data_IF_216976022681
#
_entry.id   IF_216976022681
#
_cell.length_a   1.000
_cell.length_b   1.000
_cell.length_c   1.000
_cell.angle_alpha   90.00
_cell.angle_beta   90.00
_cell.angle_gamma   90.00
#
_symmetry.space_group_name_H-M   'P 1'
#
loop_
_entity.id
_entity.type
_entity.pdbx_description
1 polymer ?
#
# COMPACT_ATOMS: atom_id res chain seq x y z
N UNK A 1 34.14 -18.38 0.34
CA UNK A 1 32.79 -17.31 0.30
C UNK A 1 33.47 -16.57 0.18
N UNK A 2 32.53 -15.77 -0.46
CA UNK A 2 32.36 -14.04 -0.68
C UNK A 2 32.55 -13.24 -0.02
N UNK A 3 33.02 -12.23 0.42
CA UNK A 3 32.96 -11.40 1.29
C UNK A 3 31.77 -10.26 1.52
N UNK A 4 31.14 -10.33 2.88
CA UNK A 4 30.14 -9.68 2.87
C UNK A 4 29.97 -7.94 2.06
N UNK A 5 28.94 -7.57 1.73
CA UNK A 5 28.82 -6.33 0.95
C UNK A 5 28.86 -5.05 1.69
N UNK A 6 29.23 -3.77 1.67
CA UNK A 6 29.28 -2.91 2.34
C UNK A 6 28.41 -2.28 2.75
N UNK A 7 27.85 -1.02 3.51
CA UNK A 7 26.51 -0.95 4.07
C UNK A 7 25.56 -0.01 2.74
N UNK A 8 27.32 0.08 1.99
CA UNK A 8 26.59 1.13 1.10
C UNK A 8 26.44 0.31 -0.53
N UNK A 9 26.98 -0.72 -0.49
CA UNK A 9 26.69 -1.69 -1.79
C UNK A 9 25.76 -1.60 -1.57
N UNK A 10 25.12 -2.48 -0.14
CA UNK A 10 23.93 -3.56 0.11
C UNK A 10 22.99 -2.78 -0.18
N UNK A 11 22.80 -1.24 0.26
CA UNK A 11 21.73 -0.40 0.12
C UNK A 11 21.30 -0.33 -1.62
N UNK A 12 22.70 0.38 -2.46
CA UNK A 12 22.75 0.23 -3.57
C UNK A 12 22.17 -0.84 -4.21
N UNK A 13 22.33 -2.60 -3.92
CA UNK A 13 21.81 -3.58 -4.46
C UNK A 13 20.23 -3.65 -4.01
N UNK A 14 20.10 -3.12 -2.90
CA UNK A 14 18.43 -2.70 -2.25
C UNK A 14 17.31 -1.87 -3.47
N UNK A 15 18.02 -0.79 -3.82
CA UNK A 15 17.46 0.62 -4.33
C UNK A 15 17.40 -0.41 -6.29
N UNK A 16 18.60 -1.68 -7.06
CA UNK A 16 18.43 -1.78 -8.10
C UNK A 16 17.20 -2.73 -7.98
N UNK A 17 16.62 -3.29 -7.41
CA UNK A 17 15.56 -4.14 -6.99
C UNK A 17 14.27 -3.17 -7.30
N UNK A 18 14.38 -1.89 -7.68
CA UNK A 18 13.10 -0.81 -8.02
C UNK A 18 12.70 -1.10 -9.27
N UNK A 19 14.02 -1.82 -10.46
CA UNK A 19 13.25 -2.58 -11.65
C UNK A 19 12.39 -3.73 -11.85
N UNK A 20 12.26 -4.46 -10.67
CA UNK A 20 10.97 -5.23 -10.70
C UNK A 20 9.52 -4.53 -9.78
N UNK A 21 10.18 -3.18 -9.73
CA UNK A 21 8.83 -2.30 -8.50
C UNK A 21 7.46 -2.82 -9.97
N UNK A 22 6.41 -2.79 -9.31
CA UNK A 22 4.90 -2.56 -9.87
C UNK A 22 4.47 -1.65 -10.95
N UNK A 23 5.59 -0.38 -11.11
CA UNK A 23 5.46 0.85 -11.65
C UNK A 23 5.42 0.55 -12.95
N UNK A 24 6.13 -0.58 -13.28
CA UNK A 24 6.46 -1.24 -14.85
C UNK A 24 5.17 -2.01 -15.32
N UNK A 25 4.78 -2.56 -14.88
CA UNK A 25 3.88 -3.49 -14.82
C UNK A 25 2.82 -3.08 -15.55
N UNK A 26 2.03 -3.86 -16.78
CA UNK A 26 1.34 -2.97 -17.99
C UNK A 26 -0.21 -2.33 -17.39
N UNK A 27 -1.05 -3.08 -16.37
CA UNK A 27 -1.56 -2.15 -15.89
C UNK A 27 -1.76 -1.39 -14.88
N UNK A 28 -0.17 -0.79 -14.49
CA UNK A 28 -0.06 0.55 -13.74
C UNK A 28 0.30 1.20 -14.97
N UNK A 29 1.24 1.02 -16.15
CA UNK A 29 1.22 2.11 -17.41
C UNK A 29 -0.17 2.29 -17.92
N UNK A 30 -1.06 1.31 -18.18
CA UNK A 30 -2.32 1.62 -18.67
C UNK A 30 -3.46 2.80 -17.68
N UNK A 31 -3.42 2.59 -16.40
CA UNK A 31 -3.79 3.86 -15.40
C UNK A 31 -2.82 5.00 -15.87
N UNK A 32 -1.77 4.62 -15.94
CA UNK A 32 -0.85 6.56 -15.98
C UNK A 32 -1.03 6.58 -17.34
N UNK A 33 -1.30 5.96 -18.24
CA UNK A 33 -1.11 6.87 -19.13
C UNK A 33 -2.73 6.90 -20.01
N UNK A 34 -3.42 6.84 -19.12
CA UNK A 34 -4.93 7.35 -19.54
C UNK A 34 -5.42 6.57 -20.38
N UNK A 35 -5.19 5.28 -20.24
CA UNK A 35 -5.70 3.90 -20.97
C UNK A 35 -6.77 3.21 -20.22
N UNK A 36 -6.56 3.15 -19.00
CA UNK A 36 -7.56 2.77 -18.62
C UNK A 36 -9.36 3.51 -18.75
N UNK A 37 -10.50 2.26 -18.85
CA UNK A 37 -11.60 2.75 -18.62
C UNK A 37 -11.84 2.58 -17.24
N UNK A 38 -13.47 3.15 -16.74
CA UNK A 38 -13.62 3.22 -15.37
C UNK A 38 -13.85 2.06 -14.62
N UNK A 39 -14.36 0.75 -15.55
CA UNK A 39 -14.50 -0.48 -14.89
C UNK A 39 -12.86 -1.06 -14.04
N UNK A 40 -11.71 -0.65 -15.33
CA UNK A 40 -10.65 -1.45 -14.58
C UNK A 40 -10.08 -0.25 -13.22
N UNK A 41 -10.44 1.11 -13.57
CA UNK A 41 -10.19 1.96 -12.25
C UNK A 41 -10.42 1.35 -11.20
N UNK A 42 -12.07 1.26 -11.80
CA UNK A 42 -12.50 0.47 -10.14
C UNK A 42 -12.53 -0.66 -9.63
N UNK A 43 -12.04 -1.51 -10.39
CA UNK A 43 -11.79 -2.61 -10.09
C UNK A 43 -10.57 -2.69 -9.45
N UNK A 44 -9.06 -2.11 -9.63
CA UNK A 44 -8.09 -1.76 -9.31
C UNK A 44 -8.14 -0.86 -8.00
N UNK A 45 -9.06 -0.05 -7.98
CA UNK A 45 -9.05 0.50 -6.17
C UNK A 45 -10.02 -0.38 -5.77
N UNK A 46 -10.84 -1.50 -5.99
CA UNK A 46 -11.61 -1.78 -5.01
C UNK A 46 -10.56 -3.19 -4.32
N UNK A 47 -9.98 -3.76 -5.51
CA UNK A 47 -9.10 -5.11 -5.24
C UNK A 47 -7.84 -4.49 -4.16
N UNK A 48 -7.35 -3.39 -4.19
CA UNK A 48 -6.08 -2.63 -3.80
C UNK A 48 -7.07 -2.35 -2.27
N UNK A 49 -7.66 -2.11 -2.15
CA UNK A 49 -8.50 -2.11 -0.99
C UNK A 49 -7.63 -3.31 -0.02
N UNK A 50 -8.20 -4.56 -0.25
CA UNK A 50 -7.64 -5.23 0.40
C UNK A 50 -6.09 -5.76 0.28
N UNK A 51 -5.36 -4.97 -0.52
CA UNK A 51 -3.92 -4.59 0.50
C UNK A 51 -3.66 -3.43 1.20
N UNK A 52 -4.50 -2.40 1.40
CA UNK A 52 -4.55 -1.51 2.41
C UNK A 52 -5.08 -1.79 3.63
N UNK A 53 -6.21 -2.51 4.13
CA UNK A 53 -6.56 -3.06 4.74
C UNK A 53 -5.58 -3.89 6.01
N UNK A 54 -4.49 -4.65 4.90
CA UNK A 54 -4.21 -5.91 5.40
C UNK A 54 -2.59 -5.08 5.96
N UNK A 55 -1.78 -4.02 5.49
CA UNK A 55 -0.94 -3.73 6.14
C UNK A 55 -0.90 -3.39 7.86
N UNK A 56 -1.99 -2.78 8.12
CA UNK A 56 -1.85 -2.88 9.62
C UNK A 56 -2.03 -4.18 10.04
N UNK A 57 -2.17 -5.04 10.09
CA UNK A 57 -2.39 -6.63 10.49
C UNK A 57 -1.00 -7.42 10.10
N UNK A 58 -0.57 -6.82 9.04
CA UNK A 58 0.98 -7.36 8.38
C UNK A 58 1.89 -6.69 9.77
N UNK A 59 1.96 -5.37 9.74
CA UNK A 59 2.59 -4.36 10.63
C UNK A 59 2.36 -4.89 12.32
N UNK A 60 0.98 -5.42 12.79
CA UNK A 60 0.92 -5.69 14.16
C UNK A 60 1.83 -7.23 14.03
N UNK A 61 1.68 -8.15 13.21
CA UNK A 61 2.14 -9.39 13.34
C UNK A 61 4.22 -9.01 13.34
N UNK A 62 4.36 -7.97 12.65
CA UNK A 62 5.99 -7.63 12.81
C UNK A 62 6.04 -7.29 14.32
N UNK A 63 5.44 -6.23 15.27
CA UNK A 63 5.83 -5.91 16.90
C UNK A 63 5.27 -7.04 17.25
N UNK A 64 4.37 -8.27 17.12
CA UNK A 64 4.30 -9.57 17.88
C UNK A 64 5.52 -10.32 17.64
N UNK A 65 6.15 -10.19 16.83
CA UNK A 65 7.54 -10.92 16.72
C UNK A 65 8.74 -10.15 17.15
N UNK A 66 8.74 -9.20 16.93
CA UNK A 66 9.78 -8.42 17.51
C UNK A 66 9.77 -8.33 19.40
N UNK A 67 11.01 -8.52 20.09
CA UNK A 67 11.01 -8.73 21.37
C UNK A 67 12.02 -6.98 21.59
N UNK A 68 12.33 -6.39 20.74
CA UNK A 68 12.54 -4.84 21.06
C UNK A 68 11.89 -3.98 20.88
N UNK A 69 12.11 -3.04 22.64
CA UNK A 69 10.71 -2.17 22.82
C UNK A 69 10.78 -0.82 21.65
N UNK A 70 12.39 -0.33 21.75
CA UNK A 70 12.59 0.76 20.86
C UNK A 70 11.89 0.51 19.48
N UNK A 71 12.02 -0.51 18.33
CA UNK A 71 11.84 -0.58 17.66
C UNK A 71 10.02 -1.27 17.55
N UNK A 72 9.57 -1.72 18.06
CA UNK A 72 7.88 -1.41 18.33
C UNK A 72 7.22 -0.06 18.71
N UNK A 73 7.62 0.87 19.12
CA UNK A 73 7.39 1.92 19.18
C UNK A 73 7.72 2.69 18.24
N UNK A 74 8.33 2.73 17.31
CA UNK A 74 8.76 2.84 15.93
C UNK A 74 7.68 2.49 15.12
N UNK A 75 7.48 1.43 15.15
CA UNK A 75 6.44 0.71 14.11
C UNK A 75 5.13 0.82 14.46
N UNK A 76 5.08 0.63 15.73
CA UNK A 76 3.06 1.04 15.65
C UNK A 76 2.53 2.45 15.22
N UNK A 77 3.46 3.10 14.66
CA UNK A 77 3.19 4.18 13.66
C UNK A 77 2.37 4.12 12.55
N UNK A 78 3.16 2.40 12.02
CA UNK A 78 2.62 2.71 10.46
C UNK A 78 1.07 2.21 10.69
N UNK A 79 0.55 1.46 12.00
CA UNK A 79 -0.68 0.74 12.24
C UNK A 79 -1.54 2.51 12.20
N UNK A 80 -0.98 3.38 13.23
CA UNK A 80 -1.82 4.29 13.46
C UNK A 80 -1.97 5.18 12.34
N UNK A 81 -0.89 5.12 11.04
CA UNK A 81 -1.09 6.06 9.68
C UNK A 81 -2.21 5.58 8.64
N UNK A 82 -2.42 4.09 9.12
CA UNK A 82 -3.38 3.14 8.29
C UNK A 82 -4.86 2.95 8.82
N UNK A 83 -4.78 2.88 10.28
CA UNK A 83 -6.23 2.39 10.89
C UNK A 83 -6.66 3.96 11.18
N UNK A 84 -5.67 5.27 11.59
CA UNK A 84 -6.21 6.23 12.31
C UNK A 84 -6.16 6.07 13.99
N UNK A 85 -6.62 7.17 14.58
CA UNK A 85 -6.69 7.16 15.99
C UNK A 85 -7.21 8.43 16.60
N UNK A 86 -8.01 7.94 17.80
CA UNK A 86 -9.29 8.80 18.44
C UNK A 86 -9.96 8.50 18.49
N UNK A 87 -11.23 8.86 18.88
CA UNK A 87 -12.31 9.06 19.31
C UNK A 87 -14.12 10.42 19.20
N UNK A 88 -14.13 10.54 18.44
CA UNK A 88 -15.35 11.70 18.12
C UNK A 88 -14.73 12.45 17.34
N UNK A 89 -15.33 14.03 17.88
CA UNK A 89 -14.52 15.07 17.30
C UNK A 89 -13.04 14.87 17.51
N UNK A 90 -11.87 14.55 17.88
CA UNK A 90 -10.53 14.20 18.28
C UNK A 90 -9.96 12.85 16.83
N UNK A 91 -11.13 12.53 16.20
CA UNK A 91 -10.38 11.36 15.24
C UNK A 91 -9.76 11.76 14.56
N UNK A 92 -8.73 11.89 14.12
CA UNK A 92 -7.25 11.35 13.18
C UNK A 92 -7.87 10.25 11.98
N UNK A 93 -8.15 10.05 11.30
CA UNK A 93 -8.70 9.24 10.22
C UNK A 93 -7.33 9.06 9.46
N UNK A 94 -7.12 7.58 9.04
CA UNK A 94 -6.13 6.88 8.95
C UNK A 94 -6.31 6.23 7.01
N UNK A 95 -5.12 6.37 6.77
CA UNK A 95 -5.20 5.64 5.19
C UNK A 95 -6.30 5.19 4.87
N UNK A 96 -6.65 3.65 5.39
CA UNK A 96 -7.77 2.88 5.05
C UNK A 96 -8.69 4.08 4.45
N UNK A 97 -9.52 4.82 5.65
CA UNK A 97 -10.40 6.45 5.20
C UNK A 97 -9.83 6.87 4.26
N UNK A 98 -8.95 7.21 3.82
CA UNK A 98 -8.76 7.91 2.69
C UNK A 98 -8.55 7.35 1.33
N UNK A 99 -8.18 5.99 1.44
CA UNK A 99 -8.73 5.03 0.80
C UNK A 99 -10.30 4.31 0.27
N UNK A 100 -11.01 4.74 1.18
CA UNK A 100 -12.89 4.56 1.33
C UNK A 100 -13.20 5.53 0.34
N UNK A 101 -12.53 6.90 0.41
CA UNK A 101 -12.50 8.21 -0.20
C UNK A 101 -12.40 8.33 -1.42
N UNK A 102 -11.50 7.83 -2.02
CA UNK A 102 -10.71 7.49 -3.34
C UNK A 102 -11.70 6.17 -3.99
N UNK A 103 -12.20 5.41 -3.28
CA UNK A 103 -13.45 4.66 -3.72
C UNK A 103 -14.62 5.06 -3.97
N UNK A 104 -14.86 6.14 -2.89
CA UNK A 104 -16.09 7.06 -3.42
C UNK A 104 -15.92 7.79 -4.51
N UNK A 105 -14.86 8.53 -4.56
CA UNK A 105 -14.13 9.82 -5.78
C UNK A 105 -14.43 8.60 -7.60
N UNK A 106 -14.15 7.41 -6.92
CA UNK A 106 -14.37 6.45 -8.53
C UNK A 106 -15.60 6.02 -8.69
N UNK A 107 -16.69 6.66 -7.72
CA UNK A 107 -18.23 6.12 -7.83
C UNK A 107 -18.22 4.93 -7.17
N UNK A 108 -17.73 4.32 -6.65
CA UNK A 108 -17.85 2.88 -5.69
C UNK A 108 -18.63 3.15 -4.30
N UNK A 109 -19.48 2.42 -4.02
CA UNK A 109 -20.15 2.47 -2.77
C UNK A 109 -19.56 1.86 -1.19
N UNK A 110 -18.92 2.83 -0.85
CA UNK A 110 -17.88 2.20 0.91
C UNK A 110 -18.60 0.96 1.68
N UNK A 111 -19.52 0.58 1.28
CA UNK A 111 -20.46 -0.77 1.84
C UNK A 111 -20.09 -1.97 0.80
N UNK A 112 -19.58 -1.54 -0.61
CA UNK A 112 -19.88 -2.48 -1.71
C UNK A 112 -17.93 -2.56 -1.28
N UNK A 113 -17.17 -1.77 -1.26
CA UNK A 113 -15.46 -2.14 -0.89
C UNK A 113 -15.53 -2.95 0.23
N UNK A 114 -15.98 -2.44 1.13
CA UNK A 114 -15.62 -3.07 2.82
C UNK A 114 -16.12 -4.56 2.72
N UNK A 115 -17.43 -4.83 1.57
CA UNK A 115 -17.96 -6.01 1.55
C UNK A 115 -16.64 -6.94 1.21
N UNK A 116 -15.74 -6.52 0.16
CA UNK A 116 -14.48 -6.98 -0.46
C UNK A 116 -14.98 -8.21 -1.38
N UNK A 117 -16.52 -8.63 -1.90
CA UNK A 117 -17.10 -9.18 -2.86
C UNK A 117 -16.46 -9.11 -3.98
N UNK A 118 -15.18 -7.82 -4.43
CA UNK A 118 -14.70 -7.69 -5.76
C UNK A 118 -13.28 -8.05 -5.61
N UNK A 119 -13.11 -8.42 -4.50
CA UNK A 119 -11.50 -8.85 -4.38
C UNK A 119 -11.18 -10.73 -4.88
N UNK A 120 -10.50 -10.37 -6.27
CA UNK A 120 -10.34 -11.77 -6.82
C UNK A 120 -9.26 -12.67 -5.90
N UNK A 121 -9.56 -14.01 -6.24
CA UNK A 121 -8.78 -15.01 -6.08
C UNK A 121 -6.83 -14.78 -5.62
N UNK A 122 -6.91 -14.49 -6.45
CA UNK A 122 -5.37 -14.26 -7.25
C UNK A 122 -4.63 -13.01 -6.24
N UNK A 123 -5.54 -11.58 -5.74
CA UNK A 123 -5.28 -10.92 -5.17
C UNK A 123 -5.31 -11.13 -3.76
N UNK A 124 -6.09 -11.83 -3.66
CA UNK A 124 -6.55 -12.20 -2.09
C UNK A 124 -5.28 -13.38 -1.51
N UNK A 125 -4.78 -14.05 -2.28
CA UNK A 125 -3.55 -14.93 -2.30
C UNK A 125 -2.04 -13.79 -2.12
N UNK A 126 -1.82 -13.19 -3.13
CA UNK A 126 -0.41 -12.79 -2.89
C UNK A 126 -0.49 -11.77 -1.79
N UNK A 127 -1.69 -10.84 -1.32
CA UNK A 127 -2.06 -10.37 -0.35
C UNK A 127 -1.54 -11.17 1.01
N UNK A 128 -2.28 -12.03 1.33
CA UNK A 128 -1.92 -13.31 2.45
C UNK A 128 -0.82 -13.69 2.34
N UNK A 129 -0.19 -14.18 1.29
CA UNK A 129 1.28 -14.00 1.37
C UNK A 129 1.91 -13.42 2.38
N UNK A 130 1.93 -11.93 2.36
CA UNK A 130 2.54 -10.93 2.87
C UNK A 130 2.20 -11.44 4.61
N UNK A 131 1.24 -11.12 4.03
CA UNK A 131 0.85 -11.19 6.32
C UNK A 131 1.05 -12.79 6.71
N UNK A 132 0.72 -13.76 5.90
CA UNK A 132 1.87 -14.98 6.35
C UNK A 132 3.23 -15.13 6.52
N UNK A 133 4.01 -14.16 5.74
CA UNK A 133 5.46 -14.01 5.60
C UNK A 133 5.77 -13.32 7.34
N UNK A 134 5.01 -12.22 7.15
CA UNK A 134 5.25 -11.55 8.44
C UNK A 134 5.18 -12.32 9.84
N UNK A 135 4.17 -13.14 10.09
CA UNK A 135 3.65 -13.44 11.16
C UNK A 135 4.92 -14.95 11.42
N UNK A 136 5.45 -15.48 10.37
CA UNK A 136 6.30 -16.62 10.64
C UNK A 136 8.02 -16.01 10.54
N UNK A 137 8.59 -15.28 9.61
CA UNK A 137 9.48 -15.14 9.20
C UNK A 137 10.32 -14.43 10.87
N UNK A 138 11.66 -14.08 10.54
CA UNK A 138 12.74 -13.42 11.95
C UNK A 138 12.02 -11.94 11.34
N UNK A 139 11.38 -11.00 12.45
CA UNK A 139 10.90 -9.70 12.07
C UNK A 139 11.88 -8.79 11.85
N UNK A 140 13.36 -9.56 11.43
CA UNK A 140 14.00 -8.25 10.82
C UNK A 140 13.69 -8.30 9.21
N UNK A 141 13.37 -9.76 8.80
CA UNK A 141 13.46 -9.87 7.75
C UNK A 141 11.89 -9.29 7.24
N UNK A 142 10.93 -9.47 8.15
CA UNK A 142 9.72 -9.30 7.81
C UNK A 142 9.72 -7.70 8.18
N UNK A 143 10.16 -6.84 8.45
CA UNK A 143 10.38 -5.39 8.65
C UNK A 143 11.20 -4.94 7.10
N UNK A 144 12.17 -5.70 6.63
CA UNK A 144 13.01 -5.32 5.88
C UNK A 144 12.16 -5.75 4.54
N UNK A 145 11.08 -6.77 4.34
CA UNK A 145 10.20 -6.93 3.26
C UNK A 145 9.43 -5.38 2.89
N UNK A 146 9.26 -4.71 3.81
CA UNK A 146 8.83 -3.10 3.80
C UNK A 146 9.33 -1.99 2.97
N UNK A 147 10.92 -2.66 2.74
CA UNK A 147 11.86 -1.55 1.64
C UNK A 147 11.56 -1.18 0.19
N UNK A 148 10.30 -2.11 -0.47
CA UNK A 148 9.57 -1.47 -1.55
C UNK A 148 9.06 -0.04 -1.06
N UNK A 149 8.75 0.36 -0.08
CA UNK A 149 8.33 1.78 0.23
C UNK A 149 9.28 2.65 -0.14
N UNK A 150 10.83 2.37 -0.57
CA UNK A 150 12.23 2.66 -1.58
C UNK A 150 11.21 3.81 -2.59
N UNK A 151 10.57 2.33 -3.10
CA UNK A 151 9.59 3.10 -4.85
C UNK A 151 8.42 3.68 -4.73
N UNK A 152 7.70 3.82 -3.34
CA UNK A 152 6.40 3.99 -3.62
C UNK A 152 6.00 5.57 -3.82
N UNK A 153 7.01 6.30 -3.89
CA UNK A 153 6.79 8.31 -3.63
C UNK A 153 6.58 8.07 -5.04
N UNK A 154 7.33 7.60 -6.03
CA UNK A 154 7.53 7.67 -7.66
C UNK A 154 6.14 7.53 -8.19
N UNK A 155 5.79 6.72 -7.65
CA UNK A 155 4.22 6.07 -8.65
C UNK A 155 3.07 6.77 -7.87
N UNK A 156 2.98 6.93 -6.45
CA UNK A 156 2.34 8.08 -5.75
C UNK A 156 2.28 9.26 -6.76
N UNK A 157 3.42 10.27 -6.82
CA UNK A 157 3.60 11.29 -7.92
C UNK A 157 3.24 11.44 -9.35
N UNK A 158 3.24 10.10 -9.58
CA UNK A 158 2.87 9.88 -11.16
C UNK A 158 1.44 9.74 -11.08
N UNK A 159 0.78 8.88 -10.41
CA UNK A 159 -0.87 9.33 -10.25
C UNK A 159 -1.06 10.58 -9.54
N UNK A 160 -0.84 11.21 -8.75
CA UNK A 160 -1.11 12.95 -8.51
C UNK A 160 -1.19 13.92 -9.67
N UNK A 161 0.30 13.43 -10.65
CA UNK A 161 0.54 14.20 -11.91
C UNK A 161 -0.95 14.37 -13.15
N UNK A 162 -0.89 12.95 -12.98
CA UNK A 162 -1.73 12.14 -14.57
C UNK A 162 -2.95 11.99 -14.65
N UNK A 163 -3.70 11.50 -13.30
CA UNK A 163 -4.94 11.12 -13.45
C UNK A 163 -6.03 12.46 -13.52
N UNK A 164 -5.97 13.58 -12.80
CA UNK A 164 -6.50 14.50 -13.00
C UNK A 164 -6.97 15.32 -14.91
N UNK A 165 -5.93 15.02 -15.02
CA UNK A 165 -5.99 15.16 -16.56
C UNK A 165 -6.42 13.92 -17.43
N UNK A 166 -6.28 12.72 -17.14
CA UNK A 166 -6.67 11.92 -17.58
C UNK A 166 -8.06 11.01 -17.66
N UNK A 167 -8.61 11.57 -16.31
CA UNK A 167 -9.97 10.73 -16.05
C UNK A 167 -10.21 12.10 -15.11
N UNK A 168 -11.43 12.91 -15.49
CA UNK A 168 -11.37 14.30 -15.06
C UNK A 168 -13.08 13.92 -14.12
N UNK A 169 -13.13 12.45 -14.11
CA UNK A 169 -14.38 12.23 -13.59
C UNK A 169 -14.11 12.06 -12.58
N UNK A 170 -13.03 11.54 -12.00
CA UNK A 170 -13.07 11.11 -10.65
C UNK A 170 -12.52 12.56 -9.93
N UNK A 171 -13.56 12.68 -8.59
CA UNK A 171 -13.26 13.35 -7.61
C UNK A 171 -12.22 13.82 -7.14
N UNK A 172 -11.47 15.05 -6.91
CA UNK A 172 -10.16 15.40 -6.73
C UNK A 172 -9.82 14.90 -5.18
N UNK A 173 -10.66 15.47 -4.73
CA UNK A 173 -11.12 15.41 -2.93
C UNK A 173 -10.92 13.84 -2.65
N UNK A 174 -10.93 12.61 -3.59
CA UNK A 174 -10.37 10.97 -3.22
C UNK A 174 -9.05 10.96 -3.57
N UNK A 175 -8.13 11.84 -4.43
CA UNK A 175 -7.08 11.84 -4.30
C UNK A 175 -5.73 11.76 -3.40
N UNK A 176 -6.04 12.26 -2.68
CA UNK A 176 -5.79 13.07 -0.81
C UNK A 176 -4.97 11.86 -0.75
N UNK A 177 -5.29 10.22 -0.51
CA UNK A 177 -4.66 9.47 -0.67
C UNK A 177 -3.11 9.48 -1.01
N UNK A 178 -2.89 9.71 -2.10
CA UNK A 178 -1.32 10.10 -2.94
C UNK A 178 -0.95 10.72 -2.91
N UNK A 179 -1.70 11.91 -1.84
CA UNK A 179 -0.33 13.16 -1.38
C UNK A 179 0.43 12.59 -0.40
#
# INVERSE_FOLDING_TARGET
MSQPWSVEEFEQRLREQGRAYHIHHPYNVMLNTGKANQEQIRGWVANRFYYQINIPIKDAAVIANCPDREVRRHWVQRILDHDGYGEGANATPGGIEAWLKLAEAVGLARAHVESLCDVTPGVRFAVDAYVNFARRAPWQEAVCSSLTELFASAIHQQRLSTWPEHYPWIDQAGLQYFQ
#
